data_IF_095085202524
#
_entry.id   IF_095085202524
#
_cell.length_a   1.000
_cell.length_b   1.000
_cell.length_c   1.000
_cell.angle_alpha   90.00
_cell.angle_beta   90.00
_cell.angle_gamma   90.00
#
_symmetry.space_group_name_H-M   'P 1'
#
loop_
_entity.id
_entity.type
_entity.pdbx_description
1 polymer ?
#
# COMPACT_ATOMS: atom_id res chain seq x y z
N UNK A 1 4.71 28.82 23.01
CA UNK A 1 5.61 29.66 22.54
C UNK A 1 4.62 30.94 22.76
N UNK A 2 3.50 31.11 22.14
CA UNK A 2 2.88 32.34 21.74
C UNK A 2 2.72 33.25 22.80
N UNK A 3 1.94 32.35 24.37
CA UNK A 3 2.34 33.31 25.56
C UNK A 3 3.11 33.61 26.65
N UNK A 4 4.25 32.93 26.32
CA UNK A 4 5.50 32.95 26.93
C UNK A 4 6.80 33.98 26.10
N UNK A 5 6.69 34.13 25.11
CA UNK A 5 7.10 34.52 24.36
C UNK A 5 6.91 35.76 23.00
N UNK A 6 6.57 36.49 23.68
CA UNK A 6 5.71 38.03 23.31
C UNK A 6 6.72 38.35 21.93
N UNK A 7 6.02 38.46 21.10
CA UNK A 7 6.36 39.24 19.31
C UNK A 7 6.79 37.91 18.78
N UNK A 8 7.16 36.51 19.34
CA UNK A 8 7.32 35.70 18.49
C UNK A 8 6.42 35.17 17.29
N UNK A 9 6.92 34.49 16.44
CA UNK A 9 5.68 34.16 15.05
C UNK A 9 6.18 32.19 15.31
N UNK A 10 5.09 31.94 15.39
CA UNK A 10 4.52 30.12 15.03
C UNK A 10 4.55 30.22 13.59
N UNK A 11 4.68 29.34 13.01
CA UNK A 11 4.11 28.91 11.86
C UNK A 11 3.95 27.04 11.87
N UNK A 12 2.99 26.77 11.06
CA UNK A 12 2.18 25.33 11.60
C UNK A 12 1.98 25.20 9.79
N UNK A 13 2.62 23.79 9.51
CA UNK A 13 2.29 23.58 7.94
C UNK A 13 2.07 22.05 8.02
N UNK A 14 1.48 21.51 7.41
CA UNK A 14 0.94 20.16 7.15
C UNK A 14 1.10 19.33 5.10
N UNK A 15 1.39 18.62 5.12
CA UNK A 15 1.46 17.54 3.93
C UNK A 15 0.04 18.21 2.87
N UNK A 16 -0.54 18.63 3.05
CA UNK A 16 -1.54 18.85 2.38
C UNK A 16 -2.54 20.31 3.09
N UNK A 17 -3.14 20.85 1.97
CA UNK A 17 -4.19 21.77 2.64
C UNK A 17 -5.33 21.73 3.44
N UNK A 18 -5.91 20.20 3.01
CA UNK A 18 -7.23 19.94 4.10
C UNK A 18 -6.38 19.38 4.93
N UNK A 19 -5.13 18.38 5.50
CA UNK A 19 -4.53 18.46 6.41
C UNK A 19 -4.66 19.60 7.56
N UNK A 20 -3.88 20.87 6.97
CA UNK A 20 -3.60 21.68 7.74
C UNK A 20 -5.33 22.47 8.49
N UNK A 21 -5.76 22.93 7.67
CA UNK A 21 -7.19 23.22 7.73
C UNK A 21 -8.30 22.73 8.39
N UNK A 22 -8.93 20.74 8.26
CA UNK A 22 -9.80 20.12 8.85
C UNK A 22 -8.82 19.20 10.16
N UNK A 23 -7.44 19.11 10.18
CA UNK A 23 -7.30 18.29 11.02
C UNK A 23 -6.35 19.23 12.36
N UNK A 24 -5.63 19.28 11.91
CA UNK A 24 -3.86 20.52 12.36
C UNK A 24 -4.49 22.04 13.18
N UNK A 25 -5.46 22.55 12.17
CA UNK A 25 -6.02 23.68 12.88
C UNK A 25 -6.91 24.01 13.53
N UNK A 26 -7.78 22.75 13.47
CA UNK A 26 -8.73 22.27 14.57
C UNK A 26 -8.75 22.01 15.73
N UNK A 27 -7.32 20.65 15.55
CA UNK A 27 -7.01 20.88 17.14
C UNK A 27 -6.16 21.96 17.76
N UNK A 28 -5.62 22.88 17.00
CA UNK A 28 -5.38 23.68 17.47
C UNK A 28 -5.82 25.43 18.12
N UNK A 29 -6.93 25.04 17.56
CA UNK A 29 -8.12 26.33 17.57
C UNK A 29 -8.62 25.65 19.13
N UNK A 30 -9.17 24.18 19.32
CA UNK A 30 -9.59 23.75 20.24
C UNK A 30 -8.96 24.08 21.27
N UNK A 31 -7.63 23.42 21.97
CA UNK A 31 -6.32 23.73 22.67
C UNK A 31 -6.27 25.00 22.82
N UNK A 32 -6.18 26.04 22.38
CA UNK A 32 -6.54 27.13 22.33
C UNK A 32 -7.65 27.71 23.24
N UNK A 33 -8.51 27.29 23.30
CA UNK A 33 -9.98 27.73 23.50
C UNK A 33 -10.04 27.23 25.20
N UNK A 34 -8.94 26.45 25.57
CA UNK A 34 -9.29 25.62 26.63
C UNK A 34 -8.22 26.29 27.72
N UNK A 35 -7.26 27.27 26.94
CA UNK A 35 -5.92 27.55 27.93
C UNK A 35 -6.67 28.51 28.55
N UNK A 36 -5.98 28.74 29.93
CA UNK A 36 -6.05 29.85 30.59
C UNK A 36 -6.18 31.42 30.08
N UNK A 37 -5.19 31.63 29.59
CA UNK A 37 -5.62 33.04 28.89
C UNK A 37 -6.03 32.91 27.16
N UNK A 38 -7.07 32.32 27.42
CA UNK A 38 -7.41 31.71 25.68
C UNK A 38 -7.76 33.52 25.04
N UNK A 39 -8.43 34.08 25.80
CA UNK A 39 -8.78 35.62 25.97
C UNK A 39 -7.82 36.83 25.64
N UNK A 40 -6.59 36.15 25.75
CA UNK A 40 -5.30 37.04 25.48
C UNK A 40 -5.38 37.02 23.71
N UNK A 41 -5.99 35.94 23.17
CA UNK A 41 -5.97 35.72 21.39
C UNK A 41 -7.31 35.88 20.49
N UNK A 42 -6.81 36.28 19.68
CA UNK A 42 -8.19 36.63 18.92
C UNK A 42 -7.64 34.85 17.53
N UNK A 43 -8.67 34.44 17.21
CA UNK A 43 -8.62 33.01 16.29
C UNK A 43 -9.32 33.57 15.30
N UNK A 44 -8.56 33.49 13.65
CA UNK A 44 -9.16 32.99 12.55
C UNK A 44 -9.18 31.94 12.01
N UNK A 45 -9.34 31.96 10.72
CA UNK A 45 -9.36 30.50 10.54
C UNK A 45 -8.00 30.13 9.62
N UNK A 46 -6.92 30.91 9.69
CA UNK A 46 -5.66 30.62 9.66
C UNK A 46 -4.34 31.23 10.49
N UNK A 47 -4.79 32.29 11.33
CA UNK A 47 -4.08 32.82 12.03
C UNK A 47 -4.20 32.83 13.53
N UNK A 48 -3.67 33.37 14.37
CA UNK A 48 -4.37 33.22 16.24
C UNK A 48 -3.18 34.57 16.13
N UNK A 49 -3.51 35.41 16.48
CA UNK A 49 -2.99 36.61 17.22
C UNK A 49 -3.39 37.40 18.39
N UNK A 50 -2.17 38.43 18.97
CA UNK A 50 -3.24 39.25 20.00
C UNK A 50 -4.52 39.54 20.28
N UNK A 51 -4.93 39.85 21.09
CA UNK A 51 -6.27 40.79 21.20
C UNK A 51 -5.50 42.15 21.31
N UNK A 52 -6.54 43.09 20.71
CA UNK A 52 -6.12 44.13 20.23
C UNK A 52 -5.88 44.75 22.02
N UNK A 53 -6.94 44.65 22.46
CA UNK A 53 -6.03 45.61 24.12
C UNK A 53 -4.84 45.00 24.43
N UNK A 54 -4.69 43.85 24.26
CA UNK A 54 -3.38 42.96 24.90
C UNK A 54 -1.99 43.48 23.71
N UNK A 55 -2.28 43.99 23.32
CA UNK A 55 -1.41 44.52 21.96
C UNK A 55 -1.13 45.55 22.00
N UNK A 56 -2.11 46.71 22.04
CA UNK A 56 -2.09 48.14 22.45
C UNK A 56 -0.61 47.85 24.41
N UNK A 57 -1.28 47.56 25.16
CA UNK A 57 -0.46 47.00 26.25
C UNK A 57 1.00 46.97 26.06
N UNK A 58 1.07 45.69 25.24
CA UNK A 58 2.57 45.37 24.74
C UNK A 58 3.40 46.88 23.95
N UNK A 59 2.58 47.19 23.15
CA UNK A 59 3.42 48.14 22.16
C UNK A 59 3.50 49.64 23.15
N UNK A 60 2.45 50.03 24.03
CA UNK A 60 2.85 50.87 24.71
C UNK A 60 3.80 50.74 25.91
N UNK A 61 3.70 49.52 26.70
CA UNK A 61 4.56 49.59 28.14
C UNK A 61 5.65 48.52 27.88
N UNK A 62 5.89 47.70 27.22
CA UNK A 62 6.85 47.03 26.61
C UNK A 62 7.83 47.39 25.30
N UNK A 63 7.33 48.50 24.66
CA UNK A 63 7.59 49.38 23.20
C UNK A 63 8.32 47.79 22.63
N UNK A 64 7.11 47.16 22.67
CA UNK A 64 7.58 45.90 21.69
C UNK A 64 6.75 45.69 20.21
N UNK A 65 6.91 45.37 19.09
CA UNK A 65 6.23 45.58 18.18
C UNK A 65 5.17 44.17 17.95
N UNK A 66 3.63 44.28 17.88
CA UNK A 66 3.06 43.38 17.99
C UNK A 66 2.74 42.10 16.68
N UNK A 67 2.95 43.08 15.32
CA UNK A 67 2.37 42.92 14.21
C UNK A 67 2.83 41.25 13.81
N UNK A 68 4.21 40.76 14.16
CA UNK A 68 4.47 39.11 14.05
C UNK A 68 4.27 38.20 15.73
N UNK A 69 3.59 38.92 16.31
CA UNK A 69 3.18 38.23 17.36
C UNK A 69 2.27 36.84 16.75
N UNK A 70 2.56 36.04 16.23
CA UNK A 70 1.40 34.90 15.74
C UNK A 70 1.29 33.63 15.67
N UNK A 71 0.31 32.75 15.34
CA UNK A 71 0.22 31.78 15.19
C UNK A 71 -0.21 31.77 13.49
N UNK A 72 0.48 30.97 12.73
CA UNK A 72 0.11 30.83 11.22
C UNK A 72 -0.11 29.66 10.52
N UNK A 73 -1.24 29.13 10.04
CA UNK A 73 -1.19 28.08 8.75
C UNK A 73 -0.60 28.42 7.83
N UNK A 74 0.72 27.91 7.64
CA UNK A 74 1.30 27.99 6.28
C UNK A 74 0.93 27.28 5.10
N UNK A 75 0.35 27.11 4.12
CA UNK A 75 0.40 26.19 2.89
C UNK A 75 2.06 26.53 2.16
N UNK A 76 2.29 25.84 1.27
CA UNK A 76 3.38 25.37 0.79
C UNK A 76 3.24 24.86 -0.86
N UNK A 77 4.03 25.16 -1.81
CA UNK A 77 3.59 24.23 -3.17
C UNK A 77 5.49 24.07 -3.55
N UNK A 78 5.15 22.75 -4.37
CA UNK A 78 6.55 21.38 -4.66
C UNK A 78 6.73 22.94 -5.81
N UNK A 79 5.84 23.11 -6.95
CA UNK A 79 6.08 24.42 -8.00
C UNK A 79 6.69 25.40 -7.67
N UNK A 80 6.71 25.93 -6.97
CA UNK A 80 7.14 27.11 -6.29
C UNK A 80 7.77 27.28 -4.46
N UNK A 81 8.70 26.49 -4.36
CA UNK A 81 9.01 26.48 -2.69
C UNK A 81 9.69 28.21 -2.04
N UNK A 82 10.13 29.00 -2.92
CA UNK A 82 10.40 29.97 -2.74
C UNK A 82 9.11 30.89 -2.16
N UNK A 83 8.17 30.29 -2.45
CA UNK A 83 6.97 31.35 -1.73
C UNK A 83 7.04 31.12 -0.55
N UNK A 84 7.17 29.52 -0.11
CA UNK A 84 7.44 29.35 1.62
C UNK A 84 8.29 30.33 2.37
N UNK A 85 9.38 31.46 1.72
CA UNK A 85 10.45 31.73 1.86
C UNK A 85 10.35 32.98 3.04
N UNK A 86 11.10 33.85 3.86
CA UNK A 86 10.57 35.20 4.23
C UNK A 86 9.92 35.35 5.59
N UNK A 87 10.40 34.26 6.40
CA UNK A 87 10.08 34.91 7.97
C UNK A 87 11.34 34.73 8.70
N UNK A 88 11.44 36.34 9.03
CA UNK A 88 12.42 36.33 10.02
C UNK A 88 12.23 37.59 11.32
N UNK A 89 12.25 36.73 11.97
CA UNK A 89 11.35 37.21 13.56
C UNK A 89 12.73 37.29 14.82
N UNK A 90 13.36 37.74 15.22
CA UNK A 90 14.16 38.49 16.57
C UNK A 90 13.35 38.15 17.71
N UNK A 91 12.21 37.97 18.19
CA UNK A 91 11.87 37.97 19.05
C UNK A 91 11.25 36.00 19.75
N UNK A 92 11.56 35.59 18.00
CA UNK A 92 11.47 33.93 18.36
C UNK A 92 10.96 33.36 16.79
N UNK A 93 11.12 32.00 16.76
CA UNK A 93 10.75 31.31 15.38
C UNK A 93 10.16 30.37 15.92
N UNK A 94 9.16 29.72 15.73
CA UNK A 94 8.81 28.45 16.11
C UNK A 94 8.41 27.65 14.69
N UNK A 95 8.90 26.29 14.10
CA UNK A 95 8.13 26.04 13.28
C UNK A 95 7.40 24.49 13.27
N UNK A 96 6.52 23.72 13.02
CA UNK A 96 5.61 22.56 13.32
C UNK A 96 5.64 22.29 11.99
N UNK A 97 5.73 21.23 11.60
CA UNK A 97 5.49 20.59 10.67
C UNK A 97 4.52 18.99 11.34
N UNK A 98 3.28 18.95 10.84
CA UNK A 98 2.47 17.59 11.10
C UNK A 98 2.76 17.18 9.37
N UNK A 99 2.47 15.91 9.36
CA UNK A 99 2.66 14.98 8.45
C UNK A 99 3.93 15.31 8.29
N UNK A 100 5.26 15.28 8.84
CA UNK A 100 6.44 15.64 8.32
C UNK A 100 6.80 15.22 7.13
N UNK A 101 6.64 13.50 7.07
CA UNK A 101 7.51 12.74 5.97
C UNK A 101 6.57 13.11 4.37
N UNK A 102 6.01 13.65 5.00
CA UNK A 102 5.26 13.71 3.39
C UNK A 102 5.13 15.30 3.08
N UNK A 103 5.94 15.94 3.63
CA UNK A 103 6.47 17.22 3.00
C UNK A 103 8.18 17.27 2.06
N UNK A 104 8.16 17.80 1.19
CA UNK A 104 9.15 17.83 0.23
C UNK A 104 10.16 18.07 0.59
N UNK A 105 11.63 17.78 0.31
CA UNK A 105 12.91 18.04 0.70
C UNK A 105 13.04 20.00 0.23
N UNK A 106 12.62 19.95 -0.62
CA UNK A 106 12.56 21.61 -1.15
C UNK A 106 12.16 22.49 -0.24
N UNK A 107 10.96 22.10 0.01
CA UNK A 107 10.51 22.87 1.44
C UNK A 107 11.40 22.74 2.87
N UNK A 108 12.13 21.53 2.94
CA UNK A 108 12.22 21.59 4.34
C UNK A 108 13.84 22.72 4.36
N UNK A 109 14.61 22.95 2.95
CA UNK A 109 15.85 23.51 2.55
C UNK A 109 15.30 24.91 2.90
N UNK A 110 14.23 25.28 2.10
CA UNK A 110 13.56 26.47 2.51
C UNK A 110 13.21 27.35 3.77
N UNK A 111 12.54 26.19 4.22
CA UNK A 111 12.24 26.23 6.25
C UNK A 111 13.81 26.41 7.09
N UNK A 112 14.27 25.81 6.45
CA UNK A 112 15.92 26.30 7.27
C UNK A 112 16.31 27.98 7.00
N UNK A 113 16.18 28.56 6.03
CA UNK A 113 16.15 29.94 6.46
C UNK A 113 15.27 30.64 7.43
N UNK A 114 14.33 30.02 7.74
CA UNK A 114 13.64 30.84 9.05
C UNK A 114 14.60 30.99 10.01
N UNK A 115 15.49 29.98 10.82
CA UNK A 115 16.28 30.26 11.94
C UNK A 115 17.57 30.47 11.76
N UNK A 116 17.70 31.38 10.31
CA UNK A 116 18.78 32.08 10.09
C UNK A 116 19.45 33.46 11.25
N UNK A 117 18.55 34.01 11.86
CA UNK A 117 18.25 34.65 12.39
C UNK A 117 18.87 34.96 14.44
N UNK A 118 20.09 35.04 14.86
CA UNK A 118 20.53 35.27 16.18
C UNK A 118 19.75 35.59 17.16
N UNK A 119 19.03 34.29 17.30
CA UNK A 119 17.82 34.39 18.38
C UNK A 119 18.10 33.12 19.28
N UNK A 120 17.83 33.52 20.60
CA UNK A 120 18.08 31.63 21.12
C UNK A 120 16.37 30.85 21.42
N UNK A 121 15.27 32.03 20.94
CA UNK A 121 14.27 31.10 20.95
C UNK A 121 14.09 30.65 19.33
N UNK A 122 14.31 29.85 19.04
CA UNK A 122 14.33 28.77 17.63
C UNK A 122 13.59 27.16 17.97
N UNK A 123 12.66 27.04 17.41
CA UNK A 123 12.29 25.80 17.60
C UNK A 123 11.82 25.45 16.42
N UNK A 124 12.14 23.92 15.84
CA UNK A 124 11.58 23.51 14.86
C UNK A 124 11.35 22.16 15.11
N UNK A 125 10.08 21.75 15.37
CA UNK A 125 8.95 20.41 15.46
C UNK A 125 8.60 19.81 14.17
N UNK A 126 8.38 18.26 14.25
CA UNK A 126 7.99 17.76 12.77
C UNK A 126 7.26 16.41 13.57
N UNK A 127 6.67 15.89 13.24
CA UNK A 127 5.91 14.81 13.79
C UNK A 127 5.01 14.61 12.48
N UNK A 128 5.15 12.69 12.47
CA UNK A 128 4.80 12.22 11.53
C UNK A 128 4.84 10.38 11.81
N UNK A 129 4.08 10.11 11.46
CA UNK A 129 4.37 8.71 10.86
C UNK A 129 5.16 8.52 10.51
N UNK A 130 6.27 7.57 9.82
CA UNK A 130 7.49 7.46 9.41
C UNK A 130 7.13 6.33 8.33
N UNK A 131 6.48 6.90 7.18
CA UNK A 131 6.03 6.34 6.01
C UNK A 131 6.93 5.45 4.77
N UNK A 132 8.07 6.54 5.08
CA UNK A 132 9.13 6.71 3.96
C UNK A 132 10.56 6.76 4.61
N UNK A 133 10.99 5.85 3.99
CA UNK A 133 12.57 5.43 3.96
C UNK A 133 14.02 6.17 3.38
N UNK A 134 12.50 7.77 3.11
CA UNK A 134 13.97 8.17 2.28
C UNK A 134 13.28 9.86 2.41
N UNK A 135 13.77 10.59 1.93
CA UNK A 135 13.35 12.70 2.66
C UNK A 135 14.07 13.04 3.60
N UNK A 136 13.68 14.26 3.47
CA UNK A 136 14.33 14.77 4.89
C UNK A 136 14.24 14.57 6.18
N UNK A 137 12.64 14.15 6.49
CA UNK A 137 12.02 13.38 7.56
C UNK A 137 13.20 12.22 7.89
N UNK A 138 13.24 11.53 7.34
CA UNK A 138 14.13 9.67 7.47
C UNK A 138 15.27 10.55 7.73
N UNK A 139 15.71 11.03 7.11
CA UNK A 139 17.53 11.95 7.41
C UNK A 139 17.27 12.51 8.84
N UNK A 140 16.39 13.35 9.38
CA UNK A 140 16.45 13.92 10.79
C UNK A 140 17.04 12.14 11.90
N UNK A 141 16.71 11.05 11.34
CA UNK A 141 16.35 10.03 12.35
C UNK A 141 17.94 9.36 11.62
N UNK A 142 18.62 9.82 10.94
CA UNK A 142 19.81 8.94 10.07
C UNK A 142 21.05 10.01 9.97
N UNK A 143 21.47 10.21 8.46
CA UNK A 143 22.51 11.39 8.47
C UNK A 143 22.28 12.15 9.38
N UNK A 144 21.19 13.05 9.46
CA UNK A 144 21.06 14.66 9.95
C UNK A 144 21.25 14.39 11.72
N UNK A 145 21.29 12.82 12.13
CA UNK A 145 20.57 12.70 14.17
C UNK A 145 21.17 13.97 15.02
N UNK A 146 22.41 14.14 14.51
CA UNK A 146 22.80 14.91 15.34
C UNK A 146 23.05 16.41 15.53
N UNK A 147 21.87 16.87 14.50
CA UNK A 147 20.77 18.18 14.69
C UNK A 147 19.23 18.46 15.20
N UNK A 148 19.03 17.34 15.44
CA UNK A 148 17.93 16.77 15.98
C UNK A 148 17.49 15.78 16.73
N UNK A 149 16.69 16.06 17.66
CA UNK A 149 16.14 15.26 19.24
C UNK A 149 15.34 14.42 18.74
N UNK A 150 15.64 13.32 18.33
CA UNK A 150 14.13 12.14 17.66
C UNK A 150 14.01 11.57 18.59
N UNK A 151 12.60 10.72 18.59
CA UNK A 151 12.10 10.51 19.28
C UNK A 151 11.10 9.28 18.80
N UNK A 152 10.62 7.98 18.84
CA UNK A 152 9.83 7.34 18.50
C UNK A 152 9.26 6.66 19.48
N UNK A 153 7.63 7.22 18.60
CA UNK A 153 6.71 6.88 19.95
C UNK A 153 5.83 5.62 19.26
N UNK A 154 5.72 4.21 20.24
CA UNK A 154 4.86 3.00 20.29
C UNK A 154 3.41 3.70 20.67
N UNK A 155 2.57 3.25 19.84
CA UNK A 155 1.08 4.09 19.99
C UNK A 155 0.21 3.14 20.84
N UNK A 156 0.75 2.33 21.27
CA UNK A 156 0.03 1.37 22.42
C UNK A 156 0.75 2.17 23.83
N UNK A 157 1.72 2.97 24.11
CA UNK A 157 2.17 3.21 24.78
C UNK A 157 2.10 4.67 25.32
N UNK A 158 0.91 5.20 24.40
CA UNK A 158 0.50 6.38 24.02
C UNK A 158 -1.15 6.20 25.45
N UNK A 159 -1.73 7.16 26.59
CA UNK A 159 -2.26 6.37 27.06
C UNK A 159 -3.64 6.71 26.48
N UNK A 160 -4.23 8.00 25.83
CA UNK A 160 -5.72 7.83 25.39
C UNK A 160 -5.85 7.21 24.07
N UNK A 161 -5.41 6.26 23.55
CA UNK A 161 -5.24 5.54 22.48
C UNK A 161 -5.87 4.36 22.78
N UNK A 162 -6.55 3.83 21.53
CA UNK A 162 -7.50 2.20 21.80
C UNK A 162 -6.35 1.63 21.13
N UNK A 163 -5.92 0.46 22.63
CA UNK A 163 -4.75 -0.35 22.48
C UNK A 163 -5.35 -1.40 21.40
N UNK A 164 -7.24 -2.07 21.18
CA UNK A 164 -7.20 -2.97 20.40
C UNK A 164 -6.84 -2.66 18.86
N UNK A 165 -7.39 -1.86 18.49
CA UNK A 165 -6.96 -1.55 16.96
C UNK A 165 -5.79 -1.55 16.65
N UNK A 166 -4.57 -1.41 17.38
CA UNK A 166 -3.42 -1.65 17.39
C UNK A 166 -3.11 -2.67 17.42
N UNK A 167 -3.66 -4.20 18.35
CA UNK A 167 -3.27 -5.31 18.93
C UNK A 167 -4.35 -5.96 17.31
N UNK A 168 -5.13 -5.28 16.63
CA UNK A 168 -5.89 -5.80 15.16
C UNK A 168 -5.01 -5.81 14.39
N UNK A 169 -4.12 -4.42 14.05
CA UNK A 169 -3.24 -4.33 13.06
C UNK A 169 -2.35 -5.51 12.93
N UNK A 170 -1.63 -5.80 14.25
CA UNK A 170 -0.44 -6.78 14.39
C UNK A 170 -1.06 -8.04 14.33
N UNK A 171 -2.63 -8.25 14.38
CA UNK A 171 -2.88 -9.97 13.82
C UNK A 171 -3.08 -9.89 13.36
N UNK A 172 -3.63 -8.53 12.00
CA UNK A 172 -3.93 -8.93 10.89
C UNK A 172 -2.66 -8.94 9.97
N UNK A 173 -1.88 -7.76 10.21
CA UNK A 173 -0.91 -7.95 9.02
C UNK A 173 0.76 -8.48 9.40
N UNK A 174 0.97 -9.06 10.80
CA UNK A 174 1.69 -10.03 11.80
C UNK A 174 2.46 -8.57 12.08
N UNK A 175 3.60 -8.88 12.93
CA UNK A 175 4.08 -8.29 13.55
C UNK A 175 5.28 -7.28 12.81
N UNK A 176 6.38 -7.60 12.34
CA UNK A 176 7.19 -7.44 11.19
C UNK A 176 6.67 -6.30 9.81
N UNK A 177 5.36 -6.61 10.21
CA UNK A 177 4.70 -5.63 8.95
C UNK A 177 4.93 -5.05 8.92
N UNK A 178 5.32 -4.10 7.29
CA UNK A 178 5.49 -2.27 7.65
C UNK A 178 3.87 -1.87 8.23
N UNK A 179 3.22 -2.24 8.20
CA UNK A 179 1.88 -1.09 9.23
C UNK A 179 1.82 -1.68 10.21
N UNK A 180 2.39 -2.54 11.37
CA UNK A 180 3.25 -2.86 12.21
C UNK A 180 4.22 -1.89 12.47
N UNK A 181 5.12 -1.55 11.96
CA UNK A 181 5.99 -1.13 12.24
C UNK A 181 5.50 0.76 11.94
N UNK A 182 4.96 0.59 11.18
CA UNK A 182 4.93 2.15 10.88
C UNK A 182 3.48 2.80 11.85
N UNK A 183 2.06 1.64 11.62
CA UNK A 183 1.28 2.99 12.86
C UNK A 183 1.35 2.18 14.17
N UNK A 184 2.13 1.16 14.55
CA UNK A 184 1.82 0.99 15.85
C UNK A 184 3.10 1.24 16.38
N UNK A 185 4.35 0.85 15.74
CA UNK A 185 6.01 1.02 16.72
C UNK A 185 6.62 2.42 16.22
N UNK A 186 5.96 3.14 15.14
CA UNK A 186 6.43 4.21 14.89
C UNK A 186 7.69 3.89 14.43
N UNK A 187 7.87 3.04 13.85
CA UNK A 187 9.63 2.60 13.01
C UNK A 187 9.37 2.69 11.16
N UNK A 188 10.52 2.94 11.22
CA UNK A 188 10.43 3.76 9.71
C UNK A 188 10.96 1.66 9.24
N UNK A 189 9.82 2.43 7.70
CA UNK A 189 10.57 0.46 7.08
C UNK A 189 11.99 0.41 7.04
N UNK A 190 12.57 -0.80 7.29
CA UNK A 190 13.49 -1.25 6.83
C UNK A 190 14.26 -1.08 5.35
N UNK A 191 15.28 -0.88 4.73
CA UNK A 191 15.39 -1.53 3.77
C UNK A 191 15.04 -2.36 2.95
N UNK A 192 14.49 -2.80 2.21
CA UNK A 192 13.86 -4.31 1.72
C UNK A 192 12.62 -4.28 2.37
N UNK A 193 11.92 -3.58 3.26
CA UNK A 193 10.79 -3.64 3.51
C UNK A 193 9.59 -2.82 2.58
N UNK A 194 9.60 -2.59 1.69
CA UNK A 194 9.50 -1.76 0.85
C UNK A 194 8.59 -2.85 -0.59
N UNK A 195 9.21 -3.54 -0.53
CA UNK A 195 8.67 -5.23 -1.39
C UNK A 195 7.42 -5.29 -0.86
N UNK A 196 6.66 -5.48 -1.75
CA UNK A 196 5.33 -5.68 -1.82
C UNK A 196 5.08 -7.16 -1.20
N UNK A 197 5.75 -8.22 -1.31
CA UNK A 197 6.02 -9.61 -0.80
C UNK A 197 7.27 -9.74 -0.50
N UNK A 198 7.53 -9.98 0.84
CA UNK A 198 9.02 -10.02 1.69
C UNK A 198 9.48 -11.07 0.89
N UNK A 199 10.94 -11.80 0.75
CA UNK A 199 11.55 -12.98 -0.07
C UNK A 199 11.17 -14.11 0.82
N UNK A 200 11.31 -13.83 2.36
CA UNK A 200 11.18 -14.90 3.35
C UNK A 200 9.52 -15.48 3.35
N UNK A 201 8.88 -14.86 2.84
CA UNK A 201 6.97 -15.17 3.08
C UNK A 201 7.25 -16.37 1.30
N UNK A 202 7.97 -15.78 0.41
CA UNK A 202 8.19 -16.44 -0.75
C UNK A 202 9.25 -17.74 -0.62
N UNK A 203 10.14 -17.85 -0.01
CA UNK A 203 11.00 -18.87 0.74
C UNK A 203 10.01 -20.37 1.21
N UNK A 204 9.65 -19.56 2.19
CA UNK A 204 8.51 -20.52 3.09
C UNK A 204 7.85 -21.32 2.01
N UNK A 205 7.11 -20.27 0.96
CA UNK A 205 6.30 -21.56 0.07
C UNK A 205 6.87 -21.98 -0.77
N UNK A 206 8.19 -21.83 -1.14
CA UNK A 206 8.70 -22.96 -2.08
C UNK A 206 9.36 -23.97 -0.83
N UNK A 207 9.25 -23.69 0.43
CA UNK A 207 9.98 -24.87 1.05
C UNK A 207 8.39 -25.47 1.28
N UNK A 208 7.20 -25.28 1.58
CA UNK A 208 6.60 -26.25 1.92
C UNK A 208 6.19 -27.66 0.37
N UNK A 209 5.38 -28.73 1.17
CA UNK A 209 5.16 -29.57 0.63
C UNK A 209 4.28 -29.38 -0.48
N UNK A 210 3.91 -30.29 -1.33
CA UNK A 210 2.42 -29.95 -2.09
C UNK A 210 1.10 -30.71 -1.28
N UNK A 211 0.28 -29.56 -1.34
CA UNK A 211 -1.27 -29.69 -0.49
C UNK A 211 -1.38 -31.06 -1.08
N UNK A 212 -1.43 -31.27 -2.54
CA UNK A 212 -2.27 -32.35 -3.07
C UNK A 212 -4.01 -32.14 -2.90
N UNK A 213 -4.19 -31.58 -3.06
CA UNK A 213 -6.06 -31.56 -2.43
C UNK A 213 -6.54 -31.76 -4.16
N UNK A 214 -6.98 -32.91 -4.56
CA UNK A 214 -7.72 -33.23 -5.73
C UNK A 214 -9.24 -32.40 -5.75
N UNK A 215 -9.86 -32.16 -4.68
CA UNK A 215 -11.02 -31.74 -4.86
C UNK A 215 -11.11 -29.90 -4.77
N UNK A 216 -9.57 -29.30 -4.23
CA UNK A 216 -9.86 -28.09 -4.85
C UNK A 216 -10.22 -27.34 -6.47
N UNK A 217 -10.74 -26.76 -6.47
CA UNK A 217 -10.68 -25.85 -7.59
C UNK A 217 -9.55 -25.70 -8.46
N UNK A 218 -9.72 -26.17 -9.82
CA UNK A 218 -8.61 -25.78 -10.85
C UNK A 218 -8.74 -23.99 -11.20
N UNK A 219 -7.64 -23.12 -11.40
CA UNK A 219 -8.38 -21.77 -11.73
C UNK A 219 -6.96 -21.52 -12.62
N UNK A 220 -7.00 -20.98 -13.90
CA UNK A 220 -6.07 -20.63 -14.50
C UNK A 220 -5.85 -19.05 -14.54
N UNK A 221 -4.63 -18.74 -14.57
CA UNK A 221 -4.51 -16.58 -14.75
C UNK A 221 -4.15 -16.36 -16.02
N UNK A 222 -3.68 -15.66 -16.25
CA UNK A 222 -3.59 -15.45 -17.55
C UNK A 222 -3.01 -13.90 -18.01
N UNK A 223 -1.56 -13.80 -17.75
CA UNK A 223 -1.41 -12.46 -18.09
C UNK A 223 -0.68 -12.00 -19.48
N UNK A 224 -0.90 -11.78 -20.59
CA UNK A 224 -0.81 -11.73 -21.77
C UNK A 224 0.16 -10.32 -21.97
N UNK A 225 1.37 -10.55 -22.84
CA UNK A 225 2.46 -9.39 -23.65
C UNK A 225 2.48 -9.53 -24.87
N UNK A 226 2.58 -8.37 -24.75
CA UNK A 226 3.17 -8.32 -26.87
C UNK A 226 4.31 -8.97 -27.20
N UNK A 227 4.66 -9.01 -28.40
CA UNK A 227 6.07 -9.14 -28.82
C UNK A 227 7.16 -8.04 -28.34
N UNK A 228 7.83 -8.39 -27.32
CA UNK A 228 9.19 -7.18 -26.38
C UNK A 228 9.84 -8.11 -25.77
N UNK A 229 10.06 -7.25 -24.82
CA UNK A 229 10.64 -8.30 -23.85
C UNK A 229 9.53 -8.94 -22.48
N UNK A 230 8.41 -8.89 -22.38
CA UNK A 230 7.56 -9.12 -21.32
C UNK A 230 7.10 -10.97 -22.39
N UNK A 231 6.78 -11.76 -21.24
CA UNK A 231 5.79 -12.81 -21.99
C UNK A 231 4.83 -13.32 -21.06
N UNK A 232 4.25 -13.63 -22.28
CA UNK A 232 2.61 -14.30 -21.75
C UNK A 232 2.43 -15.34 -21.00
N UNK A 233 2.28 -15.16 -20.12
CA UNK A 233 2.35 -16.73 -18.62
C UNK A 233 0.98 -16.88 -18.18
N UNK A 234 0.87 -18.20 -18.31
CA UNK A 234 -0.32 -18.89 -17.90
C UNK A 234 -0.68 -19.83 -16.93
N UNK A 235 -0.73 -19.18 -15.53
CA UNK A 235 -0.59 -19.77 -13.88
C UNK A 235 -1.76 -20.65 -13.66
N UNK A 236 -1.29 -22.00 -13.63
CA UNK A 236 -2.58 -22.84 -13.03
C UNK A 236 -2.54 -22.63 -11.44
N UNK A 237 -2.95 -22.23 -11.29
CA UNK A 237 -3.53 -23.18 -9.45
C UNK A 237 -4.65 -23.88 -9.13
N UNK A 238 -4.04 -25.23 -7.61
CA UNK A 238 -5.31 -25.84 -7.44
C UNK A 238 -5.27 -25.39 -5.90
N UNK A 239 -6.35 -24.92 -5.30
CA UNK A 239 -6.32 -24.82 -4.22
C UNK A 239 -4.89 -23.80 -3.17
N UNK A 240 -4.17 -24.90 -2.51
CA UNK A 240 -3.06 -24.13 -2.47
C UNK A 240 -1.68 -24.18 -3.00
N UNK A 241 -1.92 -24.80 -4.31
CA UNK A 241 -0.42 -25.20 -4.64
C UNK A 241 -0.65 -24.57 -6.15
N UNK A 242 0.26 -24.01 -6.62
CA UNK A 242 0.89 -23.82 -8.04
C UNK A 242 1.24 -24.87 -8.99
N UNK A 243 -0.03 -25.80 -9.49
CA UNK A 243 0.62 -26.91 -10.28
C UNK A 243 1.60 -26.85 -11.70
N UNK A 244 1.26 -25.06 -12.26
CA UNK A 244 1.40 -25.27 -13.30
C UNK A 244 2.25 -23.94 -13.63
N UNK A 245 3.41 -23.14 -14.45
CA UNK A 245 3.90 -21.94 -14.35
C UNK A 245 4.20 -22.00 -16.43
N UNK A 246 3.41 -21.99 -17.05
CA UNK A 246 3.71 -21.85 -18.56
C UNK A 246 4.22 -20.36 -19.02
N UNK A 247 5.00 -19.85 -19.54
CA UNK A 247 5.76 -18.79 -20.32
C UNK A 247 6.30 -18.91 -21.72
N UNK A 248 5.82 -17.84 -22.72
CA UNK A 248 5.78 -17.81 -24.00
C UNK A 248 6.45 -16.61 -24.46
N UNK A 249 7.11 -16.53 -25.46
CA UNK A 249 7.40 -15.36 -25.63
C UNK A 249 7.71 -14.57 -27.43
N UNK A 250 7.10 -13.86 -28.05
CA UNK A 250 7.27 -13.58 -29.08
C UNK A 250 5.85 -14.02 -29.85
N UNK A 251 5.10 -14.45 -29.19
CA UNK A 251 3.99 -14.57 -30.11
C UNK A 251 2.76 -13.88 -29.96
N UNK A 252 2.48 -13.98 -31.49
CA UNK A 252 1.22 -13.24 -31.87
C UNK A 252 -0.13 -14.03 -31.01
N UNK A 253 -1.13 -13.10 -31.11
CA UNK A 253 -2.59 -13.00 -30.23
C UNK A 253 -2.97 -14.59 -30.36
N UNK A 254 -3.04 -14.96 -31.94
CA UNK A 254 -4.05 -16.04 -32.20
C UNK A 254 -3.11 -17.05 -31.81
N UNK A 255 -1.41 -17.44 -31.80
CA UNK A 255 -0.77 -18.44 -31.12
C UNK A 255 -1.05 -18.26 -29.70
N UNK A 256 -1.75 -17.44 -28.78
CA UNK A 256 -1.41 -17.17 -27.50
C UNK A 256 -2.75 -17.56 -27.28
N UNK A 257 -4.30 -17.58 -27.85
CA UNK A 257 -5.22 -18.61 -28.08
C UNK A 257 -5.03 -19.54 -27.71
N UNK A 258 -3.91 -20.13 -28.94
CA UNK A 258 -3.95 -21.39 -29.12
C UNK A 258 -3.47 -22.00 -27.64
N UNK A 259 -2.39 -21.37 -27.33
CA UNK A 259 -1.73 -21.96 -26.23
C UNK A 259 -2.51 -21.96 -24.91
N UNK A 260 -3.27 -20.71 -24.74
CA UNK A 260 -4.50 -20.76 -23.95
C UNK A 260 -5.80 -22.26 -23.61
N UNK A 261 -5.86 -22.47 -24.84
CA UNK A 261 -6.66 -23.63 -25.56
C UNK A 261 -6.10 -24.61 -24.57
N UNK A 262 -5.11 -25.03 -24.88
CA UNK A 262 -4.04 -26.07 -24.78
C UNK A 262 -4.18 -26.35 -23.58
N UNK A 263 -4.07 -25.17 -22.59
CA UNK A 263 -4.11 -25.09 -21.23
C UNK A 263 -5.12 -25.62 -20.19
N UNK A 264 -6.43 -25.38 -21.38
CA UNK A 264 -7.75 -25.50 -20.65
C UNK A 264 -7.79 -26.84 -20.91
N UNK A 265 -7.86 -27.58 -21.98
CA UNK A 265 -8.22 -28.72 -22.22
C UNK A 265 -7.43 -29.41 -21.13
N UNK A 266 -6.00 -29.51 -21.22
CA UNK A 266 -4.86 -30.04 -20.31
C UNK A 266 -5.68 -29.89 -18.89
N UNK A 267 -6.19 -29.03 -17.87
CA UNK A 267 -6.07 -28.64 -17.00
C UNK A 267 -7.60 -29.01 -16.11
N UNK A 268 -8.52 -28.68 -17.42
CA UNK A 268 -10.08 -28.55 -17.27
C UNK A 268 -10.52 -27.78 -15.91
N UNK A 269 -9.98 -26.19 -16.24
CA UNK A 269 -9.92 -25.70 -14.68
C UNK A 269 -11.37 -25.41 -14.65
N UNK A 270 -12.34 -25.11 -13.30
CA UNK A 270 -13.27 -24.24 -13.08
C UNK A 270 -13.60 -23.24 -13.47
N UNK A 271 -12.14 -22.13 -13.25
CA UNK A 271 -12.40 -20.80 -14.31
C UNK A 271 -11.07 -20.74 -14.62
N UNK A 272 -11.23 -19.76 -15.71
CA UNK A 272 -10.32 -18.87 -16.36
C UNK A 272 -10.26 -17.80 -16.43
N UNK A 273 -9.44 -17.06 -16.03
CA UNK A 273 -8.93 -15.60 -16.02
C UNK A 273 -8.05 -14.93 -16.48
N UNK A 274 -7.94 -13.96 -17.21
CA UNK A 274 -7.40 -13.30 -18.22
C UNK A 274 -7.24 -11.48 -17.79
N UNK A 275 -5.95 -11.23 -17.62
CA UNK A 275 -5.59 -9.85 -17.41
C UNK A 275 -6.04 -9.44 -18.72
N UNK A 276 -7.54 -8.69 -18.83
CA UNK A 276 -8.33 -8.01 -20.21
C UNK A 276 -7.36 -6.66 -20.46
N UNK A 277 -6.24 -6.15 -20.27
CA UNK A 277 -5.69 -4.74 -20.33
C UNK A 277 -4.86 -5.33 -21.66
N UNK A 278 -4.92 -4.08 -22.38
CA UNK A 278 -3.87 -3.85 -23.81
C UNK A 278 -4.54 -5.21 -24.71
N UNK A 279 -3.76 -6.26 -24.84
CA UNK A 279 -3.53 -7.19 -25.86
C UNK A 279 -5.44 -8.26 -25.42
N UNK A 280 -5.54 -8.61 -24.23
CA UNK A 280 -6.14 -9.58 -23.45
C UNK A 280 -7.90 -9.13 -23.47
N UNK A 281 -8.04 -7.89 -24.30
CA UNK A 281 -9.37 -8.08 -25.14
C UNK A 281 -9.15 -8.90 -25.92
N UNK A 282 -8.77 -8.96 -27.01
CA UNK A 282 -8.89 -9.50 -27.79
C UNK A 282 -9.26 -11.13 -28.10
N UNK A 283 -7.68 -11.54 -27.35
CA UNK A 283 -7.42 -12.59 -26.72
C UNK A 283 -9.00 -13.69 -26.16
N UNK A 284 -9.44 -12.51 -24.61
CA UNK A 284 -10.65 -12.99 -24.21
C UNK A 284 -11.79 -12.54 -25.48
N UNK A 285 -12.28 -12.25 -26.84
CA UNK A 285 -12.97 -12.43 -27.32
C UNK A 285 -13.15 -13.02 -28.58
N UNK A 286 -11.86 -13.60 -28.51
CA UNK A 286 -11.66 -14.82 -29.68
C UNK A 286 -11.77 -15.97 -28.59
N UNK A 287 -11.57 -16.26 -27.75
CA UNK A 287 -12.20 -17.27 -26.37
C UNK A 287 -13.63 -17.74 -26.30
N UNK A 288 -14.11 -16.41 -25.96
CA UNK A 288 -15.94 -16.13 -25.71
C UNK A 288 -16.66 -16.48 -27.12
N UNK A 289 -16.10 -16.34 -28.46
CA UNK A 289 -16.42 -16.77 -29.73
C UNK A 289 -15.79 -18.31 -29.73
N UNK A 290 -15.17 -19.02 -29.60
CA UNK A 290 -15.16 -20.47 -29.70
C UNK A 290 -15.87 -20.97 -28.57
N UNK A 291 -16.49 -20.48 -27.27
CA UNK A 291 -17.66 -21.08 -26.55
C UNK A 291 -16.83 -21.18 -25.41
N UNK A 292 -15.13 -20.88 -25.09
CA UNK A 292 -14.24 -21.10 -23.95
C UNK A 292 -15.32 -20.21 -22.74
N UNK A 293 -15.01 -20.87 -21.50
CA UNK A 293 -15.88 -20.34 -20.26
C UNK A 293 -14.70 -19.47 -19.58
N UNK A 294 -14.25 -18.26 -20.26
CA UNK A 294 -12.87 -17.61 -19.52
C UNK A 294 -13.90 -16.11 -19.37
N UNK A 295 -13.51 -15.49 -17.58
CA UNK A 295 -13.67 -13.98 -17.68
C UNK A 295 -12.35 -13.50 -17.82
N UNK A 296 -12.44 -11.30 -18.21
CA UNK A 296 -11.41 -10.94 -18.27
C UNK A 296 -11.46 -10.07 -16.60
N UNK A 297 -10.54 -9.53 -16.05
CA UNK A 297 -10.46 -8.77 -15.11
C UNK A 297 -9.08 -7.64 -15.58
N UNK A 298 -9.65 -6.68 -15.12
CA UNK A 298 -8.58 -5.29 -15.52
C UNK A 298 -8.31 -4.79 -14.18
N UNK A 299 -6.52 -4.90 -14.37
CA UNK A 299 -5.73 -4.12 -12.55
C UNK A 299 -6.15 -2.79 -13.07
N UNK A 300 -6.45 -2.21 -14.06
CA UNK A 300 -6.65 -0.60 -13.72
C UNK A 300 -8.17 -0.71 -12.59
N UNK A 301 -8.61 -1.74 -12.60
CA UNK A 301 -10.22 -1.79 -11.92
C UNK A 301 -10.06 -0.70 -10.80
N UNK A 302 -11.56 -0.26 -9.93
CA UNK A 302 -11.17 0.27 -8.84
C UNK A 302 -11.07 -1.27 -8.04
N UNK A 303 -10.85 -1.16 -6.57
CA UNK A 303 -10.63 -2.55 -5.90
C UNK A 303 -12.14 -2.55 -5.47
N UNK A 304 -12.50 -3.10 -4.40
CA UNK A 304 -13.36 -3.54 -4.18
C UNK A 304 -13.02 -2.89 -2.28
N UNK A 305 -12.25 -3.01 -1.80
CA UNK A 305 -12.01 -1.96 -0.39
C UNK A 305 -10.48 -1.28 -1.09
N UNK A 306 -11.81 0.20 -1.17
CA UNK A 306 -10.97 1.39 -1.77
C UNK A 306 -10.13 1.60 -0.62
N UNK A 307 -10.70 1.91 0.72
CA UNK A 307 -9.73 2.31 1.76
C UNK A 307 -8.58 1.76 1.70
N UNK A 308 -8.25 0.51 1.45
CA UNK A 308 -6.87 -0.08 1.59
C UNK A 308 -5.98 -0.15 0.17
N UNK A 309 -6.46 -0.54 -0.79
CA UNK A 309 -6.52 -1.21 -2.30
C UNK A 309 -6.69 0.34 -3.00
N UNK A 310 -5.69 0.71 -3.85
CA UNK A 310 -5.91 1.80 -4.91
C UNK A 310 -6.33 1.36 -6.51
N UNK A 311 -6.44 0.38 -6.57
CA UNK A 311 -6.44 -0.81 -7.93
C UNK A 311 -6.65 -2.24 -7.56
N UNK A 312 -7.54 -2.52 -8.57
CA UNK A 312 -7.52 -4.04 -8.81
C UNK A 312 -6.40 -4.93 -8.52
N UNK A 313 -5.53 -4.28 -9.44
CA UNK A 313 -3.95 -5.04 -9.48
C UNK A 313 -3.35 -5.12 -7.47
N UNK A 314 -3.36 -3.95 -7.17
CA UNK A 314 -3.28 -4.16 -5.76
C UNK A 314 -3.94 -5.08 -4.85
N UNK A 315 -5.59 -4.86 -4.62
CA UNK A 315 -5.99 -5.68 -4.45
C UNK A 315 -5.47 -7.10 -4.68
N UNK A 316 -5.66 -7.78 -5.29
CA UNK A 316 -4.90 -9.07 -6.06
C UNK A 316 -4.00 -9.47 -6.06
N UNK A 317 -2.74 -8.74 -5.57
CA UNK A 317 -1.54 -8.89 -5.69
C UNK A 317 -1.67 -9.12 -3.43
N UNK A 318 -2.29 -8.22 -3.20
CA UNK A 318 -2.86 -8.33 -1.80
C UNK A 318 -3.18 -9.57 -1.27
N UNK A 319 -4.58 -10.22 -1.78
CA UNK A 319 -4.82 -11.30 -2.00
C UNK A 319 -3.66 -12.51 -2.33
N UNK A 320 -2.77 -12.43 -3.09
CA UNK A 320 -1.77 -13.48 -3.59
C UNK A 320 -1.14 -13.65 -2.27
N UNK A 321 -0.12 -12.60 -1.73
CA UNK A 321 0.66 -11.86 -0.48
C UNK A 321 -0.01 -13.50 0.42
N UNK A 322 -1.35 -12.97 0.74
CA UNK A 322 -2.18 -13.57 1.90
C UNK A 322 -1.82 -14.87 1.62
N UNK A 323 -2.30 -15.17 0.43
CA UNK A 323 -2.28 -16.66 -0.22
C UNK A 323 -0.84 -17.69 0.34
N UNK A 324 0.11 -16.64 -0.17
CA UNK A 324 1.51 -17.04 -0.14
C UNK A 324 1.48 -17.79 1.94
N UNK A 325 1.15 -17.52 2.52
CA UNK A 325 1.48 -17.69 3.96
C UNK A 325 1.04 -19.08 4.14
N UNK A 326 0.42 -19.66 3.25
CA UNK A 326 0.01 -21.04 3.04
C UNK A 326 0.02 -21.93 1.83
N UNK A 327 0.30 -21.19 0.84
CA UNK A 327 0.68 -22.11 -0.55
C UNK A 327 1.93 -22.80 -0.51
N UNK A 328 2.10 -23.95 -1.13
CA UNK A 328 3.17 -24.74 -2.06
C UNK A 328 3.37 -23.95 -3.36
N UNK A 329 4.58 -23.95 -3.68
CA UNK A 329 4.97 -23.65 -4.97
C UNK A 329 6.11 -23.92 -5.47
N UNK A 330 6.64 -24.63 -6.39
CA UNK A 330 7.76 -25.18 -6.79
C UNK A 330 9.21 -24.45 -6.65
N UNK A 331 10.18 -24.54 -6.25
CA UNK A 331 11.43 -22.99 -5.83
C UNK A 331 11.42 -22.83 -7.95
N UNK A 332 11.37 -21.88 -7.94
CA UNK A 332 11.66 -20.75 -9.66
C UNK A 332 12.28 -19.37 -9.15
N UNK A 333 13.24 -19.15 -9.84
CA UNK A 333 14.46 -18.48 -9.71
C UNK A 333 13.54 -16.56 -10.44
N UNK A 334 12.58 -17.34 -11.26
CA UNK A 334 12.96 -16.09 -11.93
C UNK A 334 11.30 -15.79 -11.17
N UNK A 335 10.36 -16.48 -10.97
CA UNK A 335 8.97 -16.42 -9.94
C UNK A 335 9.33 -15.93 -8.85
N UNK A 336 10.69 -16.29 -8.31
CA UNK A 336 10.67 -15.26 -6.98
C UNK A 336 11.30 -13.86 -7.13
N UNK A 337 11.77 -13.65 -8.43
CA UNK A 337 12.33 -12.30 -8.81
C UNK A 337 11.02 -11.38 -8.87
N UNK A 338 9.69 -12.20 -9.55
CA UNK A 338 8.65 -11.90 -9.99
C UNK A 338 7.79 -11.07 -9.10
N UNK A 339 7.68 -12.20 -8.27
CA UNK A 339 7.16 -12.32 -6.49
C UNK A 339 8.05 -11.00 -5.68
N UNK A 340 9.16 -10.91 -5.69
CA UNK A 340 9.67 -9.92 -4.52
C UNK A 340 10.39 -8.30 -5.03
N UNK A 341 9.74 -8.31 -6.66
CA UNK A 341 10.49 -7.42 -7.32
C UNK A 341 9.92 -6.03 -6.94
N UNK A 342 8.61 -6.10 -7.17
CA UNK A 342 7.42 -4.83 -7.21
C UNK A 342 7.55 -4.13 -5.46
N UNK A 343 7.57 -2.85 -5.17
CA UNK A 343 7.36 -1.93 -3.76
C UNK A 343 5.81 -1.83 -4.03
N UNK A 344 5.57 -1.58 -2.83
CA UNK A 344 4.74 -0.95 -2.02
C UNK A 344 4.94 0.93 -2.86
N UNK A 345 3.66 1.07 -2.90
CA UNK A 345 3.47 2.92 -2.81
C UNK A 345 2.40 3.23 -2.38
N UNK A 346 2.30 3.53 -1.32
CA UNK A 346 1.71 4.02 -0.43
C UNK A 346 1.17 5.62 -0.97
N UNK A 347 -0.31 5.89 -0.60
CA UNK A 347 -0.60 7.52 -1.09
C UNK A 347 -0.63 8.41 -0.08
N UNK A 348 -1.01 9.26 -0.40
CA UNK A 348 -0.87 10.70 0.99
C UNK A 348 -2.30 10.42 1.87
N UNK A 349 -3.35 9.36 1.73
CA UNK A 349 -4.08 8.73 2.20
C UNK A 349 -3.82 7.44 3.22
N UNK A 350 -2.57 7.11 2.49
CA UNK A 350 -2.20 5.87 2.89
C UNK A 350 -2.55 4.68 1.74
N UNK A 351 -3.58 4.67 1.00
CA UNK A 351 -4.21 3.45 0.46
C UNK A 351 -2.69 3.31 -0.59
N UNK A 352 -2.66 1.90 -0.50
CA UNK A 352 -1.69 0.97 -1.03
C UNK A 352 -1.88 0.76 -2.37
N UNK A 353 -0.90 1.20 -3.37
CA UNK A 353 -0.61 0.56 -4.89
C UNK A 353 0.41 -0.02 -4.92
N UNK A 354 0.38 -1.49 -5.88
CA UNK A 354 1.80 -1.37 -6.07
C UNK A 354 2.47 -0.83 -7.24
N UNK A 355 4.13 -0.98 -7.28
CA UNK A 355 4.86 -0.08 -8.25
C UNK A 355 4.86 -0.70 -9.69
N UNK A 356 4.77 0.60 -10.43
CA UNK A 356 4.02 -0.02 -11.65
C UNK A 356 5.39 -0.65 -12.52
N UNK A 357 5.11 -1.07 -14.00
CA UNK A 357 5.67 -1.93 -14.54
C UNK A 357 6.68 -1.08 -15.06
N UNK A 358 6.39 0.20 -14.99
CA UNK A 358 7.04 1.82 -15.79
C UNK A 358 8.22 1.65 -15.12
N UNK A 359 7.91 1.91 -13.14
CA UNK A 359 9.05 2.01 -12.90
C UNK A 359 9.70 1.20 -12.22
N UNK A 360 9.39 0.12 -12.26
CA UNK A 360 10.26 -1.52 -11.94
C UNK A 360 11.48 -0.95 -13.32
N UNK A 361 10.96 -1.01 -14.42
CA UNK A 361 11.56 -1.20 -15.56
C UNK A 361 12.65 -0.21 -15.44
N UNK A 362 12.43 0.90 -15.08
CA UNK A 362 12.92 2.54 -14.48
C UNK A 362 14.42 1.84 -13.71
N UNK A 363 14.03 1.10 -12.75
CA UNK A 363 14.99 0.17 -11.91
C UNK A 363 15.74 -0.71 -12.55
N UNK A 364 15.56 -1.30 -13.99
CA UNK A 364 16.09 -2.44 -14.61
C UNK A 364 15.97 -3.66 -14.05
N UNK A 365 14.58 -3.48 -13.87
CA UNK A 365 13.63 -5.21 -13.52
C UNK A 365 12.52 -5.59 -14.36
N UNK A 366 12.82 -6.81 -14.77
CA UNK A 366 11.83 -7.04 -15.44
C UNK A 366 10.22 -7.06 -15.21
N UNK A 367 9.41 -6.86 -16.38
CA UNK A 367 7.87 -7.15 -15.51
C UNK A 367 7.62 -8.61 -14.64
N UNK A 368 6.60 -8.27 -13.71
CA UNK A 368 6.45 -9.27 -12.73
C UNK A 368 5.21 -10.18 -13.41
N UNK A 369 5.33 -11.07 -14.71
CA UNK A 369 4.57 -11.03 -15.38
C UNK A 369 4.01 -12.90 -15.34
N UNK A 370 4.57 -13.63 -14.27
CA UNK A 370 4.22 -14.91 -13.26
C UNK A 370 3.71 -14.72 -12.53
N UNK A 371 4.05 -13.68 -11.78
CA UNK A 371 3.13 -12.83 -10.06
C UNK A 371 1.88 -12.62 -10.49
N UNK A 372 1.86 -11.56 -12.00
CA UNK A 372 0.78 -11.16 -12.24
C UNK A 372 -0.45 -12.18 -12.78
N UNK A 373 -0.18 -13.31 -13.28
CA UNK A 373 -0.75 -14.74 -14.30
C UNK A 373 -1.33 -15.41 -12.53
N UNK A 374 -0.34 -15.24 -11.71
CA UNK A 374 -1.10 -15.82 -10.55
C UNK A 374 -2.18 -15.22 -9.37
N UNK A 375 -1.51 -13.42 -9.43
CA UNK A 375 -2.72 -12.71 -9.28
C UNK A 375 -4.07 -12.47 -8.91
N UNK A 376 -4.21 -12.62 -10.94
CA UNK A 376 -5.24 -13.03 -11.55
C UNK A 376 -6.38 -13.96 -11.17
N UNK A 377 -5.81 -15.21 -10.73
CA UNK A 377 -6.60 -16.30 -10.31
C UNK A 377 -7.83 -16.34 -9.10
N UNK A 378 -7.19 -14.62 -8.03
CA UNK A 378 -8.35 -14.22 -6.90
C UNK A 378 -9.14 -13.63 -7.56
N UNK A 379 -8.57 -13.38 -9.01
CA UNK A 379 -10.19 -11.83 -9.38
C UNK A 379 -11.60 -12.36 -8.81
N UNK A 380 -11.94 -13.52 -8.75
CA UNK A 380 -13.02 -14.08 -8.30
C UNK A 380 -13.50 -15.82 -7.77
N UNK A 381 -14.21 -15.44 -6.69
CA UNK A 381 -14.90 -16.52 -5.85
C UNK A 381 -14.69 -17.84 -6.77
N UNK A 382 -14.13 -18.62 -6.51
CA UNK A 382 -14.67 -20.17 -7.11
C UNK A 382 -15.09 -21.43 -6.15
N UNK A 383 -15.99 -22.04 -6.05
CA UNK A 383 -16.69 -23.06 -4.99
C UNK A 383 -15.76 -23.95 -5.76
N UNK A 384 -15.38 -25.16 -3.99
CA UNK A 384 -14.57 -26.65 -4.01
C UNK A 384 -15.61 -27.23 -5.45
N UNK A 385 -14.40 -27.94 -5.96
CA UNK A 385 -15.28 -29.19 -6.39
C UNK A 385 -15.95 -30.13 -5.80
N UNK A 386 -17.02 -30.73 -6.62
CA UNK A 386 -17.89 -31.81 -5.79
C UNK A 386 -17.08 -32.83 -6.11
N UNK A 387 -16.79 -33.84 -5.08
CA UNK A 387 -16.17 -35.03 -5.48
C UNK A 387 -17.05 -35.63 -6.71
N UNK A 388 -16.23 -36.02 -7.33
CA UNK A 388 -16.66 -37.16 -8.56
C UNK A 388 -17.20 -38.54 -8.05
N UNK A 389 -18.64 -38.63 -7.56
CA UNK A 389 -19.15 -39.10 -7.24
C UNK A 389 -18.45 -40.70 -8.42
N UNK A 390 -17.56 -41.67 -7.51
CA UNK A 390 -17.08 -43.01 -8.00
C UNK A 390 -18.07 -43.37 -8.91
N UNK A 391 -18.23 -43.51 -10.33
CA UNK A 391 -19.16 -44.45 -10.89
C UNK A 391 -19.28 -45.78 -10.57
N UNK A 392 -20.12 -46.36 -9.84
CA UNK A 392 -20.07 -48.01 -9.52
C UNK A 392 -19.45 -48.80 -11.03
N UNK A 393 -18.61 -49.30 -10.72
CA UNK A 393 -18.14 -50.49 -11.60
C UNK A 393 -19.00 -51.45 -11.77
N UNK A 394 -20.34 -51.03 -12.29
CA UNK A 394 -21.07 -52.45 -12.68
C UNK A 394 -20.22 -53.90 -12.58
N UNK A 395 -20.03 -54.53 -11.79
CA UNK A 395 -19.56 -55.69 -11.87
C UNK A 395 -20.80 -56.65 -13.16
N UNK A 396 -20.23 -56.63 -13.83
CA UNK A 396 -21.36 -57.87 -14.77
C UNK A 396 -20.87 -59.51 -14.44
N UNK A 397 -21.58 -60.02 -13.76
CA UNK A 397 -21.86 -61.05 -12.91
C UNK A 397 -22.21 -61.88 -14.44
N UNK A 398 -21.02 -62.84 -14.66
CA UNK A 398 -21.44 -63.93 -15.39
C UNK A 398 -22.20 -64.56 -15.02
N UNK A 399 -23.82 -64.73 -15.30
CA UNK A 399 -24.74 -66.05 -14.50
C UNK A 399 -24.64 -66.53 -15.98
N UNK A 400 -24.00 -67.36 -16.23
CA UNK A 400 -24.20 -69.08 -17.12
C UNK A 400 -23.76 -69.99 -16.08
N UNK A 401 -25.07 -70.42 -15.71
CA UNK A 401 -25.04 -71.63 -15.15
C UNK A 401 -26.56 -72.08 -15.03
N UNK A 402 -26.75 -72.77 -15.89
CA UNK A 402 -28.33 -73.94 -15.88
C UNK A 402 -29.47 -74.21 -16.16
N UNK A 403 -29.76 -74.22 -17.56
CA UNK A 403 -31.10 -74.77 -17.70
C UNK A 403 -30.47 -76.12 -17.01
N UNK A 404 -31.25 -77.34 -16.76
CA UNK A 404 -32.07 -78.45 -16.74
C UNK A 404 -33.26 -78.62 -15.11
N UNK A 405 -33.97 -79.05 -15.89
CA UNK A 405 -35.03 -79.29 -14.96
C UNK A 405 -36.77 -79.21 -15.34
N UNK A 406 -37.01 -80.44 -16.17
CA UNK A 406 -38.34 -80.82 -16.62
C UNK A 406 -39.05 -81.56 -15.94
N UNK A 407 -40.26 -81.35 -15.68
CA UNK A 407 -41.77 -82.48 -15.69
C UNK A 407 -42.68 -82.68 -14.03
N UNK A 408 -43.45 -82.24 -13.77
CA UNK A 408 -44.21 -83.23 -13.06
C UNK A 408 -45.26 -82.53 -12.53
N UNK A 409 -46.56 -82.44 -13.10
CA UNK A 409 -47.57 -82.71 -12.47
C UNK A 409 -48.79 -81.28 -12.41
#
# INVERSE_FOLDING_TARGET
MLSTRIGSTTIVSANSEAQLRSITWSEITKWLAMMINSHWFEISATKVAPAKWLAEIVERDLKKGTRFWSIEGRLWSEENPDAYAGLHNLDGVCLIFDEASGIPDSIWQVAAGFFTENTPHRFWFAFSNPRRNQGYFFECFNSKRDFWSTENIDARDVEDTDKQVYEQIIAEYGEDSIQAKVEVYGEFPSAGDDQFIGPALVDQAFGRPKHKDETAPIVIGIDPARSGGDSTVIAVRQGRDIIAIKRYRGDDTMTTVGHVIDAIEEYKPTLTVIDEGGLGYGILDRLVEQRYKVRGVNFGWKAKNQVMWGNKRAELWGALRDWLRTASIAPDRQLKADLTGPKTKPDSSGTIFLESKKDMKARGLASPDAADAIAVTFAFPVASREPRAATPRRHYSDRTAGATGWMGA
#
